data_IF_241736324217
#
_entry.id   IF_241736324217
#
_cell.length_a   1.000
_cell.length_b   1.000
_cell.length_c   1.000
_cell.angle_alpha   90.00
_cell.angle_beta   90.00
_cell.angle_gamma   90.00
#
_symmetry.space_group_name_H-M   'P 1'
#
loop_
_entity.id
_entity.type
_entity.pdbx_description
1 polymer ?
#
# COMPACT_ATOMS: atom_id res chain seq x y z
N UNK A 1 -1.39 -15.19 2.82
CA UNK A 1 -1.66 -14.26 2.29
C UNK A 1 -0.77 -12.99 2.79
N UNK A 2 0.40 -12.53 2.35
CA UNK A 2 0.41 -10.69 3.09
C UNK A 2 -0.12 -10.33 2.11
N UNK A 3 -1.09 -9.14 3.06
CA UNK A 3 -1.81 -7.87 2.40
C UNK A 3 -0.85 -6.67 1.76
N UNK A 4 -0.88 -6.51 0.33
CA UNK A 4 -0.51 -5.87 -0.61
C UNK A 4 -1.07 -5.05 -1.36
N UNK A 5 -0.59 -3.91 -2.01
CA UNK A 5 -1.19 -3.43 -2.50
C UNK A 5 -1.26 -3.73 -4.12
N UNK A 6 -2.17 -4.23 -4.34
CA UNK A 6 -2.64 -4.90 -5.81
C UNK A 6 -2.13 -4.28 -7.02
N UNK A 7 -1.45 -2.51 -7.25
CA UNK A 7 -1.13 -1.88 -8.42
C UNK A 7 0.02 -1.96 -8.01
N UNK A 8 0.67 -1.44 -6.66
CA UNK A 8 1.90 -1.70 -6.35
C UNK A 8 3.32 -2.33 -5.87
N UNK A 9 2.55 -2.71 -5.84
CA UNK A 9 2.95 -4.79 -4.54
C UNK A 9 3.70 -3.92 -3.30
N UNK A 10 3.31 -2.86 -2.56
CA UNK A 10 3.56 -2.22 -1.34
C UNK A 10 2.84 -3.55 -0.83
N UNK A 11 4.31 -3.80 0.56
CA UNK A 11 4.02 -4.82 1.30
C UNK A 11 4.07 -3.90 2.53
N UNK A 12 3.82 -5.10 3.65
CA UNK A 12 4.34 -4.51 5.02
C UNK A 12 5.89 -4.32 5.50
N UNK A 13 6.24 -3.63 5.91
CA UNK A 13 7.32 -3.32 6.64
C UNK A 13 7.77 -3.84 7.59
N UNK A 14 9.07 -4.63 8.14
CA UNK A 14 9.21 -4.83 9.73
C UNK A 14 10.35 -4.15 10.03
N UNK A 15 10.91 -3.23 10.75
CA UNK A 15 12.04 -2.80 11.71
C UNK A 15 11.98 -2.54 12.89
N UNK A 16 12.93 -2.05 13.10
CA UNK A 16 13.33 -1.87 14.74
C UNK A 16 12.56 -0.35 14.93
N UNK A 17 12.24 -0.04 16.22
CA UNK A 17 11.82 1.14 16.98
C UNK A 17 12.65 1.56 18.21
N UNK A 18 12.90 2.40 18.64
CA UNK A 18 13.72 2.73 19.85
C UNK A 18 12.74 4.07 20.48
N UNK A 19 12.77 4.13 21.84
CA UNK A 19 12.14 4.90 22.40
C UNK A 19 13.38 6.14 23.71
N UNK A 20 13.36 7.32 23.27
CA UNK A 20 13.69 8.40 24.02
C UNK A 20 13.09 8.79 25.37
N UNK A 21 12.29 7.82 26.24
CA UNK A 21 11.43 8.03 27.47
C UNK A 21 12.12 8.59 28.58
N UNK A 22 13.54 7.92 28.88
CA UNK A 22 13.78 8.16 30.06
C UNK A 22 15.47 9.25 29.96
N UNK A 23 15.81 9.27 28.78
CA UNK A 23 17.13 10.51 28.90
C UNK A 23 17.44 10.48 26.75
N UNK A 24 17.22 11.96 26.17
CA UNK A 24 16.85 11.85 24.91
C UNK A 24 18.19 11.13 24.42
N UNK A 25 19.24 11.31 25.07
CA UNK A 25 21.21 10.92 24.56
C UNK A 25 20.46 9.25 24.59
N UNK A 26 20.28 8.65 24.97
CA UNK A 26 20.24 7.17 25.37
C UNK A 26 19.32 6.41 24.32
N UNK A 27 19.77 6.05 23.27
CA UNK A 27 19.20 4.90 22.37
C UNK A 27 18.78 3.72 22.95
N UNK A 28 17.45 3.57 23.50
CA UNK A 28 17.06 2.43 24.01
C UNK A 28 16.15 1.65 22.76
N UNK A 29 16.96 0.63 22.08
CA UNK A 29 16.30 -0.20 21.39
C UNK A 29 14.77 -0.78 22.09
N UNK A 30 14.18 -0.66 21.23
CA UNK A 30 12.66 -1.41 21.15
C UNK A 30 12.54 -2.78 20.00
N UNK A 31 11.90 -4.05 20.17
CA UNK A 31 11.98 -4.99 19.82
C UNK A 31 11.37 -4.30 18.23
N UNK A 32 11.18 -5.20 17.65
CA UNK A 32 10.91 -4.90 15.29
C UNK A 32 9.44 -4.91 15.88
N UNK A 33 9.40 -4.13 15.07
CA UNK A 33 7.74 -3.73 14.85
C UNK A 33 7.37 -3.74 13.61
N UNK A 34 6.22 -4.13 13.53
CA UNK A 34 5.43 -4.21 12.16
C UNK A 34 4.55 -2.80 11.61
N UNK A 35 5.29 -2.03 10.22
CA UNK A 35 4.50 -0.59 9.51
C UNK A 35 3.92 -1.62 8.49
N UNK A 36 2.88 -1.46 8.94
CA UNK A 36 1.63 -1.93 7.58
C UNK A 36 1.40 -0.91 6.25
N UNK A 37 1.08 -1.71 5.33
CA UNK A 37 0.89 -0.73 4.29
C UNK A 37 -0.70 -0.08 4.47
N UNK A 38 -1.08 0.98 4.08
CA UNK A 38 -1.77 1.95 4.18
C UNK A 38 -2.62 1.59 2.68
N UNK A 39 -3.78 0.23 3.22
CA UNK A 39 -4.50 -0.56 2.06
C UNK A 39 -5.66 -0.46 2.06
N UNK A 40 -6.73 0.04 1.28
CA UNK A 40 -7.92 0.54 1.53
C UNK A 40 -8.93 -0.46 0.33
N UNK A 41 -9.91 -0.85 0.82
CA UNK A 41 -10.86 -1.48 -0.58
C UNK A 41 -11.40 -0.88 -1.09
N UNK A 42 -11.49 -0.43 -2.12
CA UNK A 42 -11.79 0.05 -3.02
C UNK A 42 -12.54 0.18 -4.49
N UNK A 43 -13.70 0.30 -4.97
CA UNK A 43 -14.23 0.21 -6.07
C UNK A 43 -13.69 1.21 -6.74
N UNK A 44 -13.28 0.93 -8.22
CA UNK A 44 -12.83 1.36 -9.67
C UNK A 44 -13.56 0.66 -10.40
N UNK A 45 -14.42 1.87 -11.58
CA UNK A 45 -14.83 1.56 -12.59
C UNK A 45 -14.24 1.46 -13.62
N UNK A 46 -13.50 0.97 -14.64
CA UNK A 46 -13.10 0.61 -16.15
C UNK A 46 -14.41 1.06 -16.64
N UNK A 47 -13.94 2.38 -17.92
CA UNK A 47 -14.78 2.42 -19.04
C UNK A 47 -14.61 1.14 -20.29
N UNK A 48 -13.51 1.22 -20.39
CA UNK A 48 -12.91 0.30 -21.31
C UNK A 48 -13.83 -1.06 -21.23
N UNK A 49 -14.31 -1.80 -20.26
CA UNK A 49 -14.53 -2.86 -20.03
C UNK A 49 -16.22 -2.97 -19.52
N UNK A 50 -16.65 -1.71 -19.20
CA UNK A 50 -18.09 -1.57 -18.98
C UNK A 50 -18.66 -2.25 -17.20
N UNK A 51 -17.22 -2.67 -16.61
CA UNK A 51 -17.30 -3.52 -15.38
C UNK A 51 -16.35 -2.37 -13.98
N UNK A 52 -16.91 -2.74 -13.39
CA UNK A 52 -16.18 -2.57 -11.45
C UNK A 52 -15.55 -3.94 -10.99
N UNK A 53 -14.31 -2.89 -10.83
CA UNK A 53 -13.44 -4.09 -10.61
C UNK A 53 -13.12 -3.72 -8.66
N UNK A 54 -13.04 -4.25 -7.89
CA UNK A 54 -12.40 -4.16 -6.26
C UNK A 54 -11.48 -4.81 -6.37
N UNK A 55 -10.22 -4.26 -5.83
CA UNK A 55 -9.19 -3.85 -5.51
C UNK A 55 -9.17 -3.36 -3.96
N UNK A 56 -7.90 -4.47 -3.19
CA UNK A 56 -6.86 -3.59 -2.47
C UNK A 56 -5.78 -2.66 -2.61
N UNK A 57 -6.42 -1.21 -2.59
CA UNK A 57 -5.44 -0.39 -3.21
C UNK A 57 -4.66 0.44 -1.83
N UNK A 58 -3.39 0.71 -2.04
CA UNK A 58 -2.97 1.55 -1.52
C UNK A 58 -3.15 3.05 -1.90
N UNK A 59 -2.77 4.23 -1.00
CA UNK A 59 -2.60 5.89 -1.94
C UNK A 59 -1.99 5.95 -2.52
N UNK A 60 -0.87 5.42 -2.90
CA UNK A 60 0.04 5.56 -4.10
C UNK A 60 -0.59 4.77 -5.17
N UNK A 61 -0.95 3.94 -4.78
CA UNK A 61 -1.54 3.22 -5.99
C UNK A 61 -3.12 3.67 -6.68
N UNK A 62 -3.64 4.37 -5.94
CA UNK A 62 -4.80 5.59 -6.31
C UNK A 62 -4.44 6.86 -7.52
N UNK A 63 -2.91 7.23 -6.33
CA UNK A 63 -2.47 7.77 -7.70
C UNK A 63 -1.79 7.77 -8.99
N UNK A 64 -1.86 6.47 -8.95
CA UNK A 64 -1.11 5.89 -10.14
C UNK A 64 -2.17 5.71 -10.99
N UNK A 65 -3.62 4.98 -10.35
CA UNK A 65 -4.47 5.05 -11.34
C UNK A 65 -4.92 6.40 -11.97
N UNK A 66 -4.72 7.73 -11.47
CA UNK A 66 -5.24 9.21 -11.42
C UNK A 66 -4.45 9.17 -12.70
N UNK A 67 -3.08 8.98 -12.40
CA UNK A 67 -2.21 9.43 -13.29
C UNK A 67 -2.34 9.39 -14.93
N UNK A 68 -2.23 7.50 -14.49
CA UNK A 68 -1.85 6.79 -16.05
C UNK A 68 -2.81 6.25 -16.26
N UNK A 69 -4.74 6.57 -15.65
CA UNK A 69 -5.65 5.95 -16.26
C UNK A 69 -6.14 4.47 -15.40
N UNK A 70 -6.91 4.04 -15.03
CA UNK A 70 -7.21 2.88 -14.41
C UNK A 70 -6.83 1.72 -15.38
N UNK A 71 -7.33 1.65 -17.25
CA UNK A 71 -7.52 0.63 -17.60
C UNK A 71 -5.77 -0.10 -17.69
N UNK A 72 -4.96 1.18 -17.76
CA UNK A 72 -3.36 0.92 -18.14
C UNK A 72 -2.64 0.27 -16.95
N UNK A 73 -3.37 1.02 -15.70
CA UNK A 73 -2.78 0.85 -14.51
C UNK A 73 -3.11 -0.45 -13.85
N UNK A 74 -4.12 -1.04 -14.15
CA UNK A 74 -5.05 -2.76 -13.97
C UNK A 74 -4.39 -3.59 -14.32
N UNK A 75 -3.88 -3.29 -16.06
CA UNK A 75 -3.18 -4.07 -17.11
C UNK A 75 -2.24 -4.30 -16.61
N UNK A 76 -1.19 -3.26 -16.38
CA UNK A 76 0.25 -3.47 -15.75
C UNK A 76 0.12 -4.24 -14.37
N UNK A 77 -0.52 -3.78 -13.38
CA UNK A 77 -0.63 -4.77 -12.59
C UNK A 77 -1.03 -6.50 -12.47
N UNK A 78 -1.52 -6.47 -13.91
CA UNK A 78 -2.22 -7.91 -14.00
C UNK A 78 -3.01 -8.62 -13.14
N UNK A 79 -3.86 -7.38 -13.10
CA UNK A 79 -5.32 -7.14 -12.13
C UNK A 79 -6.37 -7.80 -13.16
N UNK A 80 -6.08 -7.12 -14.36
CA UNK A 80 -6.57 -7.64 -15.25
C UNK A 80 -6.18 -7.60 -16.30
#
# INVERSE_FOLDING_TARGET
MARQCDITGKTTQIGGRYSNRTRATQFNPTGKVRRKANLQKRRIYVAELGKTVIVDVSMKGLKTIKKNGAYAALKKAKVI
#
